data_IF_865388418419
#
_entry.id   IF_865388418419
#
_cell.length_a   1.000
_cell.length_b   1.000
_cell.length_c   1.000
_cell.angle_alpha   90.00
_cell.angle_beta   90.00
_cell.angle_gamma   90.00
#
_symmetry.space_group_name_H-M   'P 1'
#
loop_
_entity.id
_entity.type
_entity.pdbx_description
1 polymer ?
#
# COMPACT_ATOMS: atom_id res chain seq x y z
N UNK A 1 15.16 -30.88 -6.88
CA UNK A 1 13.57 -30.06 -7.55
C UNK A 1 13.27 -29.70 -6.83
N UNK A 2 13.05 -27.91 -7.05
CA UNK A 2 12.64 -26.56 -6.16
C UNK A 2 10.79 -27.47 -6.23
N UNK A 3 10.06 -27.39 -5.26
CA UNK A 3 9.09 -27.48 -5.32
C UNK A 3 7.95 -26.23 -6.30
N UNK A 4 6.83 -26.74 -6.70
CA UNK A 4 6.14 -25.71 -7.52
C UNK A 4 5.74 -24.85 -7.01
N UNK A 5 5.56 -23.41 -7.05
CA UNK A 5 5.18 -21.94 -6.24
C UNK A 5 3.48 -22.43 -6.24
N UNK A 6 3.22 -21.83 -5.10
CA UNK A 6 2.14 -22.60 -4.42
C UNK A 6 1.03 -21.58 -4.99
N UNK A 7 1.35 -20.34 -5.97
CA UNK A 7 0.59 -19.90 -6.72
C UNK A 7 0.93 -19.52 -7.91
N UNK A 8 1.27 -20.68 -8.93
CA UNK A 8 1.73 -20.16 -9.80
C UNK A 8 0.99 -19.33 -11.17
N UNK A 9 -0.21 -19.07 -11.14
CA UNK A 9 -0.94 -17.77 -11.05
C UNK A 9 -0.20 -16.79 -11.43
N UNK A 10 1.04 -16.12 -10.53
CA UNK A 10 1.59 -14.86 -10.42
C UNK A 10 2.27 -14.42 -10.78
N UNK A 11 3.47 -14.98 -11.02
CA UNK A 11 5.18 -14.95 -11.07
C UNK A 11 5.76 -15.36 -12.49
N UNK A 12 6.38 -14.10 -13.16
CA UNK A 12 7.15 -13.99 -14.13
C UNK A 12 8.51 -14.62 -14.09
N UNK A 13 9.43 -15.26 -14.82
CA UNK A 13 10.56 -16.39 -15.15
C UNK A 13 11.86 -15.19 -15.79
N UNK A 14 12.49 -15.64 -15.46
CA UNK A 14 14.08 -15.58 -16.40
C UNK A 14 15.16 -16.01 -16.06
N UNK A 15 16.73 -15.46 -16.29
CA UNK A 15 17.58 -16.74 -16.29
C UNK A 15 18.48 -16.00 -15.96
N UNK A 16 19.02 -15.11 -14.72
CA UNK A 16 20.42 -14.54 -14.77
C UNK A 16 21.01 -14.68 -13.44
N UNK A 17 20.32 -15.05 -12.09
CA UNK A 17 21.16 -15.27 -10.98
C UNK A 17 21.03 -13.96 -10.46
N UNK A 18 21.52 -14.12 -8.75
CA UNK A 18 20.89 -13.11 -7.75
C UNK A 18 22.62 -12.03 -7.52
N UNK A 19 22.44 -11.16 -6.99
CA UNK A 19 23.69 -9.98 -5.86
C UNK A 19 22.87 -9.54 -4.65
N UNK A 20 23.79 -9.63 -3.36
CA UNK A 20 23.22 -9.98 -2.08
C UNK A 20 22.92 -8.03 -2.21
N UNK A 21 22.11 -8.52 -0.81
CA UNK A 21 21.48 -6.45 -0.26
C UNK A 21 22.74 -6.25 0.82
N UNK A 22 22.95 -4.75 1.26
CA UNK A 22 23.74 -4.69 2.49
C UNK A 22 22.73 -4.47 4.10
N UNK A 23 23.26 -4.77 5.06
CA UNK A 23 23.03 -4.78 6.47
C UNK A 23 23.22 -3.72 6.59
N UNK A 24 21.71 -3.61 7.65
CA UNK A 24 21.44 -2.17 8.67
C UNK A 24 21.11 -2.65 9.93
N UNK A 25 21.65 -2.19 10.91
CA UNK A 25 22.36 -2.66 12.17
C UNK A 25 20.17 -2.42 12.47
N UNK A 26 19.65 -3.17 13.63
CA UNK A 26 18.47 -2.70 14.15
C UNK A 26 18.84 -1.78 15.28
N UNK A 27 17.20 -0.69 15.19
CA UNK A 27 17.13 0.21 16.48
C UNK A 27 16.08 -0.30 16.85
N UNK A 28 15.80 -0.27 18.07
CA UNK A 28 14.41 -0.01 19.06
C UNK A 28 14.16 1.18 18.87
N UNK A 29 12.27 1.17 18.62
CA UNK A 29 11.14 2.26 18.72
C UNK A 29 10.46 1.53 19.22
N UNK A 30 9.94 2.76 20.42
CA UNK A 30 8.50 2.30 20.78
C UNK A 30 7.45 2.23 19.81
N UNK A 31 7.44 0.97 19.52
CA UNK A 31 6.25 0.03 18.42
C UNK A 31 4.82 0.42 19.64
N UNK A 32 3.75 1.43 18.90
CA UNK A 32 2.41 1.29 19.46
C UNK A 32 1.80 0.55 18.68
N UNK A 33 2.49 -0.71 17.85
CA UNK A 33 1.60 -1.58 17.02
C UNK A 33 1.02 -2.50 18.11
N UNK A 34 1.93 -2.86 19.40
CA UNK A 34 1.95 -4.07 20.08
C UNK A 34 0.62 -4.27 21.23
N UNK A 35 -0.31 -3.13 20.82
CA UNK A 35 -1.86 -3.04 21.94
C UNK A 35 -2.91 -3.09 21.04
N UNK A 36 -2.85 -4.16 20.76
CA UNK A 36 -4.50 -5.08 20.07
C UNK A 36 -4.87 -5.38 21.56
N UNK A 37 -6.16 -3.99 22.52
CA UNK A 37 -6.14 -4.33 23.28
C UNK A 37 -7.29 -5.79 23.57
N UNK A 38 -7.11 -7.18 23.93
CA UNK A 38 -7.80 -8.46 23.99
C UNK A 38 -9.33 -8.06 24.41
N UNK A 39 -9.24 -7.46 24.55
CA UNK A 39 -10.67 -6.88 25.61
C UNK A 39 -12.02 -6.66 24.52
N UNK A 40 -11.73 -6.29 23.16
CA UNK A 40 -11.67 -6.03 22.06
C UNK A 40 -12.81 -6.68 21.18
N UNK A 41 -13.88 -6.77 20.39
CA UNK A 41 -14.27 -7.72 20.06
C UNK A 41 -13.35 -8.46 19.15
N UNK A 42 -13.03 -10.05 18.55
CA UNK A 42 -12.32 -10.51 17.83
C UNK A 42 -12.85 -10.07 15.93
N UNK A 43 -12.23 -9.83 15.54
CA UNK A 43 -12.07 -9.05 14.40
C UNK A 43 -12.22 -10.25 13.20
N UNK A 44 -12.70 -11.14 13.59
CA UNK A 44 -13.45 -12.37 12.57
C UNK A 44 -14.90 -12.48 12.99
N UNK A 45 -15.53 -11.73 13.58
CA UNK A 45 -16.48 -11.38 13.58
C UNK A 45 -17.04 -10.09 12.60
N UNK A 46 -17.97 -10.70 11.71
CA UNK A 46 -18.19 -9.79 10.42
C UNK A 46 -19.58 -8.75 11.14
N UNK A 47 -19.59 -8.25 12.39
CA UNK A 47 -20.42 -7.11 12.82
C UNK A 47 -20.01 -5.62 12.10
N UNK A 48 -21.11 -4.85 11.62
CA UNK A 48 -20.50 -3.61 11.07
C UNK A 48 -19.71 -2.65 11.87
N UNK A 49 -19.99 -3.19 13.33
CA UNK A 49 -19.29 -2.36 14.72
C UNK A 49 -18.05 -2.89 14.33
N UNK A 50 -17.31 -4.38 14.42
CA UNK A 50 -16.42 -4.55 14.04
C UNK A 50 -15.17 -3.39 13.09
N UNK A 51 -15.85 -3.60 12.03
CA UNK A 51 -14.57 -2.98 10.96
C UNK A 51 -14.93 -1.49 10.87
N UNK A 52 -16.40 -0.80 11.49
CA UNK A 52 -16.07 0.35 12.37
C UNK A 52 -15.01 0.52 12.95
N UNK A 53 -14.55 -0.06 13.84
CA UNK A 53 -13.26 -0.15 15.03
C UNK A 53 -12.46 0.03 14.38
N UNK A 54 -12.22 -1.25 13.60
CA UNK A 54 -10.60 -1.31 12.36
C UNK A 54 -10.63 0.02 11.73
N UNK A 55 -11.39 0.51 11.18
CA UNK A 55 -11.67 1.77 10.60
C UNK A 55 -11.07 3.25 11.55
N UNK A 56 -11.42 3.24 12.52
CA UNK A 56 -11.26 3.95 13.97
C UNK A 56 -9.67 4.22 14.07
N UNK A 57 -9.31 2.68 14.31
CA UNK A 57 -7.84 2.50 14.61
C UNK A 57 -6.73 2.83 13.52
N UNK A 58 -7.27 2.61 12.25
CA UNK A 58 -6.56 2.63 11.06
C UNK A 58 -6.04 4.62 11.24
N UNK A 59 -7.25 5.00 11.11
CA UNK A 59 -7.24 6.64 11.24
C UNK A 59 -6.55 7.29 12.74
N UNK A 60 -6.47 6.38 13.73
CA UNK A 60 -5.36 6.74 15.20
C UNK A 60 -4.03 6.29 14.84
N UNK A 61 -3.86 4.96 14.03
CA UNK A 61 -2.09 4.61 14.65
C UNK A 61 -1.65 4.59 12.79
N UNK A 62 -2.57 4.63 11.74
CA UNK A 62 -1.65 4.64 10.35
C UNK A 62 -1.63 3.56 9.98
N UNK A 63 -1.16 2.43 10.72
CA UNK A 63 -0.94 1.03 10.07
C UNK A 63 -1.51 0.15 11.26
N UNK A 64 -2.05 -0.87 10.80
CA UNK A 64 -2.78 -2.04 11.43
C UNK A 64 -2.53 -3.23 10.93
N UNK A 65 -1.98 -4.37 11.94
CA UNK A 65 -1.12 -5.72 11.44
C UNK A 65 -1.84 -6.88 12.18
N UNK A 66 -2.68 -7.44 10.91
CA UNK A 66 -3.66 -8.61 11.68
C UNK A 66 -2.80 -9.68 11.17
N UNK A 67 -2.55 -10.34 12.12
CA UNK A 67 -1.29 -11.92 12.21
C UNK A 67 -2.67 -13.11 12.21
N UNK A 68 -2.13 -14.50 11.51
CA UNK A 68 -3.17 -15.15 11.40
C UNK A 68 -4.28 -15.03 10.73
N UNK A 69 -4.38 -14.50 9.75
CA UNK A 69 -5.68 -14.31 8.70
C UNK A 69 -5.37 -15.26 7.54
N UNK A 70 -6.85 -15.54 7.32
CA UNK A 70 -7.27 -16.74 6.15
C UNK A 70 -7.78 -15.71 4.98
N UNK A 71 -7.31 -14.11 4.98
CA UNK A 71 -8.34 -13.02 4.10
C UNK A 71 -7.32 -13.63 2.63
N UNK A 72 -6.51 -14.37 2.30
CA UNK A 72 -6.10 -14.49 0.96
C UNK A 72 -6.50 -15.57 0.44
N UNK A 73 -7.60 -16.39 1.38
CA UNK A 73 -7.94 -17.73 0.69
C UNK A 73 -9.30 -18.04 0.97
N UNK A 74 -10.24 -16.70 1.09
CA UNK A 74 -11.47 -16.37 1.39
C UNK A 74 -12.27 -16.09 -0.46
N UNK A 75 -11.08 -15.33 -0.95
CA UNK A 75 -11.71 -15.01 -2.53
C UNK A 75 -12.12 -13.69 -2.52
N UNK A 76 -11.94 -13.02 -4.25
CA UNK A 76 -11.92 -12.16 -4.35
C UNK A 76 -13.33 -11.39 -4.08
N UNK A 77 -14.68 -12.12 -4.36
CA UNK A 77 -15.67 -11.10 -3.71
C UNK A 77 -16.03 -11.20 -2.29
N UNK A 78 -15.90 -11.87 -1.53
CA UNK A 78 -16.05 -11.86 -0.17
C UNK A 78 -14.38 -10.78 0.33
N UNK A 79 -13.48 -10.67 -0.08
CA UNK A 79 -12.35 -9.41 0.04
C UNK A 79 -13.18 -8.19 -0.07
N UNK A 80 -13.50 -8.32 -1.60
CA UNK A 80 -14.44 -6.76 -1.61
C UNK A 80 -15.16 -6.19 -1.11
N UNK A 81 -16.27 -7.09 -0.03
CA UNK A 81 -17.52 -7.25 0.59
C UNK A 81 -17.00 -6.74 1.34
N UNK A 82 -15.54 -7.09 2.18
CA UNK A 82 -14.70 -6.34 3.72
C UNK A 82 -14.71 -4.92 3.04
N UNK A 83 -13.55 -5.17 1.94
CA UNK A 83 -13.13 -3.87 2.09
C UNK A 83 -13.83 -2.45 1.27
N UNK A 84 -15.23 -3.07 0.35
CA UNK A 84 -16.19 -1.89 0.39
C UNK A 84 -17.25 -0.99 1.48
N UNK A 85 -17.38 -1.99 2.96
CA UNK A 85 -16.94 -0.93 4.17
C UNK A 85 -16.40 0.35 4.50
N UNK A 86 -14.88 0.43 4.01
CA UNK A 86 -14.34 1.35 4.12
C UNK A 86 -14.38 2.35 3.15
N UNK A 87 -15.58 2.19 2.24
CA UNK A 87 -15.65 3.10 1.13
C UNK A 87 -15.37 2.61 -0.29
N UNK A 88 -15.42 3.38 -1.72
CA UNK A 88 -15.52 3.13 -2.62
C UNK A 88 -14.29 2.14 -2.87
N UNK A 89 -14.06 1.53 -3.83
CA UNK A 89 -12.79 0.66 -4.09
C UNK A 89 -12.09 1.43 -5.55
N UNK A 90 -10.94 1.53 -4.97
CA UNK A 90 -10.49 1.89 -6.14
C UNK A 90 -9.86 1.16 -7.54
N UNK A 91 -9.64 2.21 -8.60
CA UNK A 91 -9.19 1.33 -9.70
C UNK A 91 -8.28 2.01 -10.54
N UNK A 92 -7.09 1.40 -10.65
CA UNK A 92 -5.50 1.45 -10.42
C UNK A 92 -5.76 1.98 -12.18
N UNK A 93 -5.77 3.37 -12.52
CA UNK A 93 -5.57 3.53 -13.70
C UNK A 93 -4.37 3.41 -14.84
N UNK A 94 -3.67 2.92 -14.20
CA UNK A 94 -2.13 2.46 -15.33
C UNK A 94 -1.70 1.00 -15.09
N UNK A 95 -2.21 0.37 -14.09
CA UNK A 95 -2.09 -0.99 -14.00
C UNK A 95 -2.79 -2.09 -14.24
N UNK A 96 -2.22 -3.35 -13.95
CA UNK A 96 -3.10 -4.19 -14.56
C UNK A 96 -3.71 -4.87 -13.35
N UNK A 97 -4.47 -5.73 -13.25
CA UNK A 97 -5.28 -6.82 -12.17
C UNK A 97 -5.18 -7.79 -12.64
N UNK A 98 -5.41 -9.16 -11.60
CA UNK A 98 -5.69 -10.43 -11.78
C UNK A 98 -7.04 -10.87 -12.50
N UNK A 99 -7.05 -11.60 -13.66
CA UNK A 99 -7.89 -12.26 -13.87
C UNK A 99 -9.18 -12.75 -13.68
N UNK A 100 -10.47 -12.27 -13.09
CA UNK A 100 -11.29 -13.22 -12.17
C UNK A 100 -11.45 -12.19 -11.12
N UNK A 101 -10.61 -11.44 -10.68
CA UNK A 101 -10.64 -11.27 -9.62
C UNK A 101 -10.99 -9.15 -9.53
N UNK A 102 -10.97 -8.47 -10.68
CA UNK A 102 -11.54 -7.16 -11.00
C UNK A 102 -10.88 -6.36 -10.85
N UNK A 103 -11.00 -4.60 -11.83
CA UNK A 103 -10.12 -3.73 -11.88
C UNK A 103 -9.70 -3.43 -10.42
N UNK A 104 -10.42 -3.89 -9.30
CA UNK A 104 -10.19 -3.26 -7.87
C UNK A 104 -8.89 -3.81 -7.13
N UNK A 105 -8.10 -4.48 -7.87
CA UNK A 105 -7.22 -5.58 -6.98
C UNK A 105 -5.69 -5.00 -7.87
N UNK A 106 -5.04 -5.10 -6.94
CA UNK A 106 -3.54 -4.87 -8.09
C UNK A 106 -2.47 -5.99 -7.07
N UNK A 107 -1.79 -6.55 -7.72
CA UNK A 107 -0.64 -7.52 -7.40
C UNK A 107 0.78 -6.63 -7.37
N UNK A 108 1.39 -6.64 -6.14
CA UNK A 108 2.22 -5.84 -6.45
C UNK A 108 3.52 -7.43 -6.63
N UNK A 109 4.41 -7.35 -7.35
CA UNK A 109 5.40 -8.34 -7.95
C UNK A 109 6.47 -7.94 -7.69
N UNK A 110 8.07 -8.29 -6.83
CA UNK A 110 9.42 -8.00 -6.62
C UNK A 110 10.16 -9.00 -6.54
N UNK A 111 11.02 -9.49 -7.79
CA UNK A 111 11.74 -10.22 -7.31
C UNK A 111 13.21 -9.62 -8.16
N UNK A 112 14.15 -10.64 -8.01
CA UNK A 112 15.49 -9.76 -8.07
C UNK A 112 15.71 -9.54 -9.47
N UNK A 113 14.83 -9.03 -10.29
CA UNK A 113 14.83 -8.68 -11.80
C UNK A 113 13.82 -7.71 -11.99
N UNK A 114 12.56 -7.55 -11.09
CA UNK A 114 11.54 -6.83 -11.07
C UNK A 114 12.26 -5.55 -10.00
N UNK A 115 12.65 -6.00 -9.43
CA UNK A 115 13.64 -4.77 -8.05
C UNK A 115 12.37 -4.60 -7.08
N UNK A 116 12.55 -3.54 -6.37
CA UNK A 116 11.25 -3.06 -5.31
C UNK A 116 10.73 -1.73 -5.87
N UNK A 117 9.39 -2.50 -5.41
CA UNK A 117 8.94 -1.09 -5.81
C UNK A 117 9.27 0.28 -4.38
N UNK A 118 9.35 0.81 -4.97
CA UNK A 118 9.84 2.18 -3.94
C UNK A 118 8.55 2.92 -3.61
N UNK A 119 7.72 3.18 -4.80
CA UNK A 119 6.44 3.88 -4.04
C UNK A 119 5.25 3.13 -4.81
N UNK A 120 4.34 2.83 -3.40
CA UNK A 120 2.81 2.23 -4.09
C UNK A 120 1.76 2.98 -3.78
N UNK A 121 2.04 4.56 -4.26
CA UNK A 121 1.29 5.88 -3.84
C UNK A 121 0.17 6.08 -4.77
N UNK A 122 -1.19 5.71 -5.27
CA UNK A 122 -2.09 5.96 -6.47
C UNK A 122 -2.23 7.68 -6.22
N UNK A 123 -1.49 8.88 -5.91
CA UNK A 123 -1.47 10.09 -5.63
C UNK A 123 -1.89 11.46 -6.68
N UNK A 124 -1.18 10.34 -7.61
CA UNK A 124 -2.12 11.25 -9.06
C UNK A 124 -3.57 11.11 -9.59
N UNK A 125 -4.42 10.69 -8.65
CA UNK A 125 -5.80 10.40 -9.32
C UNK A 125 -6.68 11.86 -8.03
N UNK A 126 -7.47 12.37 -8.75
CA UNK A 126 -8.21 13.32 -7.96
C UNK A 126 -9.14 12.61 -6.76
N UNK A 127 -8.87 11.17 -6.88
CA UNK A 127 -9.57 10.29 -5.14
C UNK A 127 -8.69 10.04 -5.33
N UNK A 128 -7.70 10.20 -4.38
CA UNK A 128 -6.53 9.57 -3.36
C UNK A 128 -6.91 8.41 -2.78
N UNK A 129 -6.50 6.87 -2.91
CA UNK A 129 -6.92 6.14 -2.16
C UNK A 129 -7.07 6.51 -0.32
N UNK A 130 -7.64 6.31 0.53
CA UNK A 130 -8.04 6.34 2.07
C UNK A 130 -7.33 5.21 2.55
N UNK A 131 -7.66 4.16 2.66
CA UNK A 131 -7.30 3.01 3.26
C UNK A 131 -7.08 1.96 1.83
N UNK A 132 -5.82 0.95 2.26
CA UNK A 132 -5.23 0.35 1.77
C UNK A 132 -5.32 -1.25 2.41
N UNK A 133 -5.62 -2.48 1.37
CA UNK A 133 -5.50 -3.52 2.28
C UNK A 133 -4.47 -3.97 1.41
N UNK A 134 -3.84 -4.64 2.10
CA UNK A 134 -2.70 -5.25 1.95
C UNK A 134 -2.14 -6.63 2.71
N UNK A 135 -1.37 -7.98 1.66
CA UNK A 135 -1.46 -9.12 2.21
C UNK A 135 -0.24 -9.81 1.25
N UNK A 136 0.18 -10.19 1.59
CA UNK A 136 2.07 -10.96 1.36
C UNK A 136 0.91 -12.29 0.49
N UNK A 137 1.30 -12.95 -0.35
CA UNK A 137 0.65 -14.02 -1.14
C UNK A 137 2.04 -14.99 -1.57
N UNK A 138 3.04 -14.73 -1.51
CA UNK A 138 4.57 -15.06 -1.47
C UNK A 138 5.50 -13.97 -0.66
N UNK A 139 6.22 -15.05 0.03
CA UNK A 139 7.57 -14.53 0.58
C UNK A 139 8.84 -14.98 0.44
N UNK A 140 9.91 -14.26 0.25
CA UNK A 140 11.12 -14.88 0.18
C UNK A 140 11.29 -16.24 1.20
N UNK A 141 11.74 -17.21 0.60
CA UNK A 141 12.10 -18.53 1.58
C UNK A 141 13.42 -18.04 2.33
N UNK A 142 14.20 -17.14 2.04
CA UNK A 142 15.26 -16.79 2.61
C UNK A 142 14.97 -15.65 3.53
N UNK A 143 14.20 -15.09 3.90
CA UNK A 143 13.59 -14.16 5.11
C UNK A 143 13.87 -13.24 3.58
N UNK A 144 13.46 -11.67 4.71
CA UNK A 144 13.73 -10.44 3.55
C UNK A 144 11.68 -10.08 3.67
N UNK A 145 11.66 -8.94 2.53
CA UNK A 145 10.68 -8.59 1.87
C UNK A 145 9.72 -7.70 2.88
N UNK A 146 10.17 -6.70 3.71
CA UNK A 146 10.20 -6.28 4.90
C UNK A 146 9.22 -5.12 4.02
N UNK A 147 7.94 -4.34 4.79
CA UNK A 147 7.48 -3.28 4.11
C UNK A 147 7.44 -2.39 5.20
N UNK A 148 8.03 -1.19 5.15
CA UNK A 148 8.53 0.29 5.71
C UNK A 148 7.46 1.19 6.02
N UNK A 149 7.41 1.50 6.54
CA UNK A 149 5.61 2.40 6.45
C UNK A 149 6.06 3.94 7.57
N UNK A 150 6.34 5.00 7.04
CA UNK A 150 6.33 6.16 7.97
C UNK A 150 4.83 7.26 7.74
N UNK A 151 5.27 8.08 8.87
CA UNK A 151 4.03 8.34 9.04
C UNK A 151 4.39 10.20 8.41
N UNK A 152 3.75 10.32 7.59
CA UNK A 152 3.29 12.30 7.28
C UNK A 152 3.17 12.71 8.31
N UNK A 153 2.14 12.60 8.96
CA UNK A 153 1.35 13.14 10.32
C UNK A 153 2.74 13.52 11.08
N UNK A 154 3.39 12.87 11.81
CA UNK A 154 4.47 13.15 12.75
C UNK A 154 5.81 13.63 12.37
N UNK A 155 5.92 13.65 10.79
CA UNK A 155 6.97 14.21 9.78
C UNK A 155 6.35 15.71 9.67
N UNK A 156 5.05 15.70 9.60
CA UNK A 156 4.72 17.34 9.48
C UNK A 156 4.76 17.85 10.47
N UNK A 157 4.31 17.02 12.25
CA UNK A 157 4.45 17.96 13.28
C UNK A 157 5.79 18.04 13.78
N UNK A 158 6.74 17.43 13.39
CA UNK A 158 8.59 17.29 13.51
C UNK A 158 8.89 18.88 13.24
N UNK A 159 7.74 19.70 11.92
CA UNK A 159 8.62 20.55 11.66
C UNK A 159 8.49 22.33 12.25
N UNK A 160 9.52 22.86 11.95
CA UNK A 160 9.08 23.40 13.32
C UNK A 160 7.81 24.68 11.89
N UNK A 161 7.40 25.66 13.55
CA UNK A 161 6.14 26.25 13.03
C UNK A 161 6.06 27.06 11.82
N UNK A 162 7.68 27.86 11.41
CA UNK A 162 7.57 28.59 10.61
C UNK A 162 7.08 27.63 9.29
N UNK A 163 8.30 26.92 9.48
CA UNK A 163 8.46 25.96 7.79
C UNK A 163 6.83 25.02 7.52
N UNK A 164 5.75 24.67 8.52
CA UNK A 164 4.55 24.42 8.09
C UNK A 164 3.65 25.21 7.68
N UNK A 165 3.84 26.89 7.97
CA UNK A 165 2.93 27.81 7.76
C UNK A 165 3.45 28.12 6.07
N UNK A 166 4.55 27.82 5.80
CA UNK A 166 5.35 28.25 4.64
C UNK A 166 4.78 27.27 3.78
N UNK A 167 4.53 25.98 3.94
CA UNK A 167 4.28 24.42 3.49
C UNK A 167 2.72 24.77 3.25
N UNK A 168 1.89 25.51 3.54
CA UNK A 168 0.16 25.09 3.71
C UNK A 168 0.00 26.11 2.40
N UNK A 169 0.70 26.92 1.83
CA UNK A 169 0.26 27.48 0.41
C UNK A 169 0.80 26.63 -1.08
N UNK A 170 1.35 26.02 -0.35
CA UNK A 170 2.30 24.92 -1.53
C UNK A 170 1.03 23.87 -2.22
N UNK A 171 1.39 23.80 -3.30
CA UNK A 171 0.58 22.96 -3.98
C UNK A 171 1.71 22.10 -4.88
N UNK A 172 1.60 20.36 -4.68
CA UNK A 172 2.16 19.57 -5.50
C UNK A 172 1.24 19.15 -6.58
N UNK A 173 2.15 18.94 -7.76
CA UNK A 173 1.77 18.27 -8.93
C UNK A 173 2.33 16.89 -9.27
N UNK A 174 1.02 15.84 -8.89
CA UNK A 174 1.22 14.45 -8.87
C UNK A 174 1.12 13.81 -10.50
N UNK A 175 1.73 12.54 -10.69
CA UNK A 175 1.38 12.68 -12.13
C UNK A 175 1.84 10.62 -12.11
N UNK A 176 1.27 10.35 -13.29
CA UNK A 176 1.00 8.85 -13.38
C UNK A 176 2.50 8.33 -14.65
N UNK A 177 2.83 8.67 -14.80
CA UNK A 177 4.17 9.05 -15.80
C UNK A 177 5.32 8.59 -15.02
N UNK A 178 5.53 7.92 -14.42
CA UNK A 178 6.74 6.81 -13.61
C UNK A 178 7.56 6.74 -14.72
N UNK A 179 8.69 6.41 -13.81
CA UNK A 179 10.45 5.72 -14.70
C UNK A 179 9.87 4.61 -15.19
N UNK A 180 9.06 3.63 -14.50
CA UNK A 180 8.62 2.34 -15.20
C UNK A 180 7.85 2.66 -16.35
N UNK A 181 7.16 3.15 -16.21
CA UNK A 181 5.66 3.46 -17.22
C UNK A 181 6.04 4.30 -18.40
N UNK A 182 7.16 5.23 -18.03
CA UNK A 182 7.82 6.12 -19.31
C UNK A 182 8.88 4.73 -19.92
N UNK A 183 9.59 3.56 -19.25
CA UNK A 183 10.49 2.72 -19.63
C UNK A 183 9.49 1.93 -20.58
N UNK A 184 7.81 1.31 -20.31
CA UNK A 184 7.24 0.65 -21.06
C UNK A 184 6.57 0.98 -21.99
N UNK A 185 6.47 2.70 -21.83
CA UNK A 185 5.23 3.26 -23.45
C UNK A 185 6.36 3.79 -24.58
N UNK A 186 7.60 4.49 -23.64
CA UNK A 186 7.85 5.29 -24.12
C UNK A 186 7.61 7.13 -23.58
N UNK A 187 8.19 8.44 -23.44
CA UNK A 187 8.11 9.27 -22.87
C UNK A 187 7.19 10.18 -23.39
N UNK A 188 7.02 10.18 -24.91
CA UNK A 188 5.99 11.15 -25.38
C UNK A 188 4.48 10.28 -24.86
N UNK A 189 4.20 9.23 -24.79
CA UNK A 189 2.80 8.19 -25.05
C UNK A 189 2.93 8.76 -23.53
N UNK A 190 3.77 8.23 -22.10
CA UNK A 190 3.46 8.08 -21.30
C UNK A 190 3.19 9.46 -20.40
N UNK A 191 3.84 10.51 -21.13
CA UNK A 191 3.20 12.12 -20.78
C UNK A 191 2.13 12.31 -21.29
N UNK A 192 1.92 11.92 -22.10
CA UNK A 192 0.61 12.37 -22.70
C UNK A 192 -0.79 11.23 -22.91
N UNK A 193 -0.86 10.47 -22.02
CA UNK A 193 -1.14 9.55 -21.28
C UNK A 193 -1.68 9.32 -20.12
N UNK A 194 -0.74 10.08 -19.25
CA UNK A 194 -0.62 10.31 -17.98
C UNK A 194 -1.87 11.00 -17.38
N UNK A 195 -2.17 10.42 -16.18
CA UNK A 195 -3.48 11.07 -15.12
C UNK A 195 -2.57 12.12 -14.53
N UNK A 196 -3.10 12.96 -13.95
CA UNK A 196 -2.25 14.21 -13.49
C UNK A 196 -3.26 14.93 -12.67
N UNK A 197 -3.03 15.51 -11.58
CA UNK A 197 -3.64 15.99 -10.63
C UNK A 197 -2.87 16.86 -9.59
N UNK A 198 -3.51 18.25 -9.27
CA UNK A 198 -2.60 18.82 -8.11
C UNK A 198 -3.32 18.64 -6.83
N UNK A 199 -2.66 18.85 -6.02
CA UNK A 199 -3.09 18.39 -4.52
C UNK A 199 -2.40 19.35 -3.48
N UNK A 200 -3.37 20.00 -2.68
CA UNK A 200 -2.02 21.05 -1.78
C UNK A 200 -1.18 19.95 -0.78
N UNK A 201 -0.01 20.36 -0.93
CA UNK A 201 1.27 19.84 -0.28
C UNK A 201 0.94 19.25 1.41
N UNK A 202 -0.17 20.28 1.83
CA UNK A 202 -0.57 20.02 3.40
C UNK A 202 -1.57 19.94 3.07
N UNK A 203 -2.88 18.63 3.14
CA UNK A 203 -3.77 18.24 3.84
C UNK A 203 -4.45 18.02 5.56
N UNK A 204 -5.60 17.94 6.16
CA UNK A 204 -6.30 17.56 6.54
C UNK A 204 -6.78 16.74 6.51
N UNK A 205 -6.50 15.77 7.60
CA UNK A 205 -7.10 13.95 7.35
C UNK A 205 -9.07 14.05 7.69
N UNK A 206 -9.54 13.52 6.88
CA UNK A 206 -11.22 13.87 6.86
C UNK A 206 -11.73 13.33 8.39
N UNK A 207 -10.71 12.39 8.81
CA UNK A 207 -11.44 11.26 10.25
C UNK A 207 -10.76 11.55 11.30
N UNK A 208 -9.45 12.33 11.59
CA UNK A 208 -8.58 12.30 12.53
C UNK A 208 -8.63 13.83 12.67
N UNK A 209 -9.93 14.65 13.99
CA UNK A 209 -9.48 15.70 14.47
C UNK A 209 -8.52 16.02 15.52
#
# INVERSE_FOLDING_TARGET
MAAPPLYPAYLPVGPEGFTPVLDLPAFEAEEAGLRADPTLPDSRTRTYGGLDQVALLAAQRGVLVFRDQDFDYIGPDPQKEIANHFGPLHKHPTMGYPQGAGPEFQVVYADEKAGNLGDLLGTFTPNTPGITFFWALETPASGGGDTAFSSLTLAYQALSPTFREGLHRLNLRHTSASVGEVARLGQERALKEAVKTEHPLVISHPASK
#
